data_IF_614360808684
#
_entry.id   IF_614360808684
#
_cell.length_a   1.000
_cell.length_b   1.000
_cell.length_c   1.000
_cell.angle_alpha   90.00
_cell.angle_beta   90.00
_cell.angle_gamma   90.00
#
_symmetry.space_group_name_H-M   'P 1'
#
loop_
_entity.id
_entity.type
_entity.pdbx_description
1 polymer ?
#
# COMPACT_ATOMS: atom_id res chain seq x y z
N UNK A 1 -33.87 -32.17 -0.25
CA UNK A 1 -32.42 -31.39 0.36
C UNK A 1 -31.64 -31.18 -0.20
N UNK A 2 -31.15 -30.19 -0.66
CA UNK A 2 -29.75 -30.42 -1.43
C UNK A 2 -29.75 -28.77 -0.94
N UNK A 3 -28.44 -28.80 0.11
CA UNK A 3 -27.94 -27.17 0.46
C UNK A 3 -27.31 -26.39 -0.58
N UNK A 4 -27.81 -25.04 -1.00
CA UNK A 4 -27.48 -24.25 -1.73
C UNK A 4 -26.01 -24.08 -1.43
N UNK A 5 -24.94 -24.84 -2.03
CA UNK A 5 -23.38 -23.78 -1.50
C UNK A 5 -23.17 -22.84 -2.42
N UNK A 6 -23.63 -21.41 -1.70
CA UNK A 6 -23.35 -20.01 -1.90
C UNK A 6 -21.62 -19.30 -2.06
N UNK A 7 -21.39 -19.76 -3.52
CA UNK A 7 -20.34 -19.10 -3.65
C UNK A 7 -20.23 -18.09 -3.68
N UNK A 8 -19.72 -17.57 -2.32
CA UNK A 8 -19.02 -15.85 -1.90
C UNK A 8 -18.67 -15.36 -3.82
N UNK A 9 -18.60 -14.85 -4.65
CA UNK A 9 -18.77 -13.72 -5.63
C UNK A 9 -18.06 -12.70 -5.05
N UNK A 10 -15.95 -13.10 -4.78
CA UNK A 10 -15.60 -12.03 -4.44
C UNK A 10 -16.31 -10.49 -5.46
N UNK A 11 -16.84 -10.01 -5.30
CA UNK A 11 -17.48 -8.94 -5.72
C UNK A 11 -15.77 -8.00 -5.29
N UNK A 12 -15.89 -7.46 -6.79
CA UNK A 12 -14.62 -6.55 -6.73
C UNK A 12 -14.39 -5.23 -5.90
N UNK A 13 -13.22 -5.13 -5.96
CA UNK A 13 -13.17 -4.08 -4.72
C UNK A 13 -13.80 -3.10 -5.11
N UNK A 14 -13.50 -2.89 -6.41
CA UNK A 14 -13.97 -1.64 -7.48
C UNK A 14 -15.64 -1.35 -7.48
N UNK A 15 -16.47 -2.21 -7.36
CA UNK A 15 -17.75 -2.40 -7.14
C UNK A 15 -18.32 -1.89 -5.69
N UNK A 16 -17.34 -2.50 -4.58
CA UNK A 16 -17.94 -2.20 -3.13
C UNK A 16 -17.58 -0.92 -2.36
N UNK A 17 -16.31 -0.50 -3.14
CA UNK A 17 -15.26 0.69 -2.63
C UNK A 17 -16.50 1.99 -2.27
N UNK A 18 -16.73 2.46 -3.34
CA UNK A 18 -17.96 3.38 -3.50
C UNK A 18 -19.15 3.41 -2.51
N UNK A 19 -19.81 2.62 -2.26
CA UNK A 19 -20.47 2.30 -1.22
C UNK A 19 -20.30 1.88 0.02
N UNK A 20 -19.05 1.63 0.55
CA UNK A 20 -17.71 2.32 1.59
C UNK A 20 -18.18 3.33 2.19
N UNK A 21 -17.53 3.83 1.02
CA UNK A 21 -16.90 5.57 1.06
C UNK A 21 -18.18 6.32 1.53
N UNK A 22 -19.46 6.38 0.90
CA UNK A 22 -20.89 6.53 1.22
C UNK A 22 -21.24 6.86 2.31
N UNK A 23 -21.49 5.24 2.66
CA UNK A 23 -21.72 4.44 3.75
C UNK A 23 -21.16 5.59 5.22
N UNK A 24 -19.41 5.37 4.84
CA UNK A 24 -18.47 6.09 5.98
C UNK A 24 -18.67 7.66 5.94
N UNK A 25 -18.94 8.11 4.72
CA UNK A 25 -19.04 9.62 4.64
C UNK A 25 -20.02 10.26 5.38
N UNK A 26 -21.36 9.56 5.52
CA UNK A 26 -22.85 9.71 5.93
C UNK A 26 -22.07 9.79 7.39
N UNK A 27 -21.83 8.62 8.16
CA UNK A 27 -21.67 8.41 9.54
C UNK A 27 -20.55 8.82 10.11
N UNK A 28 -19.25 9.23 9.30
CA UNK A 28 -18.67 10.32 9.93
C UNK A 28 -18.77 11.33 10.74
N UNK A 29 -17.60 11.64 11.99
CA UNK A 29 -17.84 12.68 13.00
C UNK A 29 -17.09 13.70 13.08
N UNK A 30 -16.15 13.42 12.31
CA UNK A 30 -14.84 13.88 12.03
C UNK A 30 -15.49 15.59 12.06
N UNK A 31 -14.57 16.47 12.41
CA UNK A 31 -14.76 17.75 12.43
C UNK A 31 -13.99 18.11 11.32
N UNK A 32 -14.28 18.18 9.85
CA UNK A 32 -13.72 18.49 9.11
C UNK A 32 -13.38 19.98 9.14
N UNK A 33 -13.44 20.97 9.43
CA UNK A 33 -13.62 22.23 9.79
C UNK A 33 -12.16 22.77 10.13
N UNK A 34 -12.40 21.50 11.63
CA UNK A 34 -11.15 21.90 12.40
C UNK A 34 -9.85 21.43 11.69
N UNK A 35 -9.88 20.12 11.00
CA UNK A 35 -8.73 19.70 10.44
C UNK A 35 -8.17 19.55 9.36
N UNK A 36 -8.96 21.00 8.68
CA UNK A 36 -8.59 21.48 7.28
C UNK A 36 -7.50 22.07 6.88
N UNK A 37 -6.87 22.79 8.45
CA UNK A 37 -5.37 23.46 8.19
C UNK A 37 -4.24 22.78 7.70
N UNK A 38 -4.55 21.03 8.80
CA UNK A 38 -3.47 20.54 8.44
C UNK A 38 -3.89 19.44 7.23
N UNK A 39 -5.02 19.57 6.18
CA UNK A 39 -5.28 18.87 5.42
C UNK A 39 -4.64 19.42 4.09
N UNK A 40 -4.70 20.71 4.30
CA UNK A 40 -3.85 21.62 3.45
C UNK A 40 -2.31 21.46 3.69
N UNK A 41 -2.09 22.08 4.38
CA UNK A 41 -1.10 21.47 5.27
C UNK A 41 0.14 20.42 4.96
N UNK A 42 -0.75 19.37 4.21
CA UNK A 42 -0.46 17.91 3.97
C UNK A 42 -0.46 17.93 2.13
N UNK A 43 -1.37 18.38 2.00
CA UNK A 43 -1.63 18.35 0.43
C UNK A 43 -0.56 19.65 -0.14
N UNK A 44 0.00 20.79 0.54
CA UNK A 44 0.81 21.66 0.08
C UNK A 44 2.55 21.05 0.39
N UNK A 45 2.56 19.97 1.32
CA UNK A 45 4.13 20.06 1.54
C UNK A 45 4.76 20.33 2.49
N UNK A 46 3.84 21.55 3.02
CA UNK A 46 3.95 22.23 4.23
C UNK A 46 4.38 21.34 5.71
N UNK A 47 5.47 20.47 5.76
CA UNK A 47 5.86 20.23 6.71
C UNK A 47 5.68 21.08 8.33
N UNK A 48 6.30 22.50 7.99
CA UNK A 48 6.22 23.04 9.57
C UNK A 48 4.74 23.72 9.94
N UNK A 49 3.82 23.29 8.67
CA UNK A 49 2.73 24.15 9.23
C UNK A 49 2.21 22.77 9.90
N UNK A 50 2.22 21.80 9.03
CA UNK A 50 1.70 20.06 9.91
C UNK A 50 2.42 20.02 11.31
N UNK A 51 3.66 20.71 11.09
CA UNK A 51 3.70 20.17 12.93
C UNK A 51 3.57 21.13 13.83
N UNK A 52 3.15 22.32 13.27
CA UNK A 52 2.79 23.79 13.71
C UNK A 52 1.57 23.41 14.47
N UNK A 53 0.94 22.49 13.55
CA UNK A 53 -0.88 22.55 13.95
C UNK A 53 -0.74 20.61 14.99
N UNK A 54 0.08 20.02 14.47
CA UNK A 54 0.43 18.37 15.37
C UNK A 54 0.53 18.97 16.65
N UNK A 55 1.49 20.26 17.08
CA UNK A 55 2.06 20.39 18.10
C UNK A 55 0.75 21.56 19.29
N UNK A 56 0.00 21.61 18.37
CA UNK A 56 -0.62 22.55 19.45
C UNK A 56 -2.30 21.57 19.70
N UNK A 57 -2.10 20.42 18.96
CA UNK A 57 -3.06 19.38 18.68
C UNK A 57 -2.58 17.95 18.88
N UNK A 58 -2.43 17.75 19.94
CA UNK A 58 -1.49 16.22 19.84
C UNK A 58 -2.47 15.19 19.86
N UNK A 59 -3.76 15.54 20.06
CA UNK A 59 -4.49 14.43 19.43
C UNK A 59 -4.72 14.19 18.33
N UNK A 60 -4.81 15.11 17.49
CA UNK A 60 -4.83 14.78 16.02
C UNK A 60 -3.65 13.73 15.56
N UNK A 61 -2.68 13.36 16.25
CA UNK A 61 -2.06 11.96 15.86
C UNK A 61 -2.60 10.62 15.81
N UNK A 62 -3.56 10.23 17.13
CA UNK A 62 -4.78 9.64 17.09
C UNK A 62 -5.91 9.72 16.69
N UNK A 63 -6.77 10.33 15.91
CA UNK A 63 -7.60 10.53 16.06
C UNK A 63 -7.98 10.33 14.21
N UNK A 64 -8.69 9.80 13.98
CA UNK A 64 -9.38 10.17 12.18
C UNK A 64 -9.77 11.67 11.85
N UNK A 65 -8.91 12.42 10.68
CA UNK A 65 -9.01 13.01 10.27
C UNK A 65 -9.25 13.95 9.60
N UNK A 66 -10.20 12.67 7.93
CA UNK A 66 -11.12 13.17 7.35
C UNK A 66 -11.99 11.76 7.29
N UNK A 67 -13.23 12.16 6.47
CA UNK A 67 -14.41 10.94 6.43
C UNK A 67 -14.08 9.84 6.10
N UNK A 68 -12.98 9.52 5.25
CA UNK A 68 -12.44 8.43 4.90
C UNK A 68 -11.63 7.66 6.27
N UNK A 69 -11.61 7.95 7.77
CA UNK A 69 -11.01 7.72 8.50
C UNK A 69 -9.79 7.83 8.39
N UNK A 70 -8.64 7.98 7.69
CA UNK A 70 -7.60 8.27 7.74
C UNK A 70 -7.31 9.18 9.00
N UNK A 71 -5.97 8.80 9.68
CA UNK A 71 -5.34 9.08 10.47
C UNK A 71 -4.27 10.39 9.88
N UNK A 72 -3.34 11.14 10.50
CA UNK A 72 -2.09 11.87 10.01
C UNK A 72 -1.11 10.71 9.62
N UNK A 73 -1.33 9.82 9.91
CA UNK A 73 -0.49 8.77 9.65
C UNK A 73 -0.74 8.31 8.06
N UNK A 74 -2.12 7.92 7.72
CA UNK A 74 -2.30 7.82 6.39
C UNK A 74 -2.11 8.92 5.30
N UNK A 75 -2.56 10.02 5.62
CA UNK A 75 -2.02 11.08 4.58
C UNK A 75 -0.86 12.09 4.59
N UNK A 76 -0.08 11.72 5.51
CA UNK A 76 1.59 12.14 5.04
C UNK A 76 2.69 11.31 4.27
N UNK A 77 1.95 9.78 4.13
CA UNK A 77 2.40 8.86 3.17
C UNK A 77 1.71 8.35 1.76
N UNK A 78 0.19 8.89 1.55
CA UNK A 78 -0.04 8.56 0.30
C UNK A 78 0.38 9.14 -0.55
N UNK A 79 0.92 10.82 -0.60
CA UNK A 79 1.51 11.19 -2.08
C UNK A 79 3.21 10.34 -2.17
N UNK A 80 3.39 10.21 -3.37
CA UNK A 80 4.58 9.50 -3.85
C UNK A 80 5.82 10.84 -3.88
N UNK A 81 5.32 11.23 -2.99
CA UNK A 81 6.74 12.57 -2.36
C UNK A 81 8.15 12.27 -1.70
N UNK A 82 8.34 11.42 -2.57
CA UNK A 82 9.64 11.16 -1.50
C UNK A 82 10.73 11.83 -1.31
N UNK A 83 10.25 13.09 -0.37
CA UNK A 83 10.92 13.80 0.25
C UNK A 83 11.59 13.43 1.74
N UNK A 84 12.97 13.96 1.89
CA UNK A 84 13.47 13.84 3.15
C UNK A 84 12.50 14.38 4.58
N UNK A 85 11.94 15.46 4.78
CA UNK A 85 11.16 16.41 5.46
C UNK A 85 10.16 15.71 5.55
N UNK A 86 9.56 14.43 5.01
CA UNK A 86 8.04 13.98 5.30
C UNK A 86 8.85 12.88 6.37
N UNK A 87 9.65 12.27 5.57
CA UNK A 87 10.09 10.94 6.37
C UNK A 87 10.72 11.26 7.72
N UNK A 88 11.59 12.46 7.90
CA UNK A 88 11.89 13.05 9.32
C UNK A 88 10.88 13.24 9.93
N UNK A 89 9.70 14.34 9.64
CA UNK A 89 8.61 14.43 10.56
C UNK A 89 7.62 12.38 10.88
N UNK A 90 7.68 11.70 9.84
CA UNK A 90 6.97 10.45 10.20
C UNK A 90 7.86 10.02 11.29
N UNK A 91 9.16 10.08 11.31
CA UNK A 91 10.14 9.39 12.52
C UNK A 91 9.57 10.20 13.48
N UNK A 92 9.41 11.42 13.61
CA UNK A 92 9.56 12.30 14.71
C UNK A 92 7.93 12.09 15.39
N UNK A 93 7.28 12.04 14.58
CA UNK A 93 5.20 11.57 14.83
C UNK A 93 5.18 9.96 15.35
N UNK A 94 6.27 9.33 14.88
CA UNK A 94 5.88 7.21 15.13
C UNK A 94 6.61 7.44 16.44
N UNK A 95 7.72 7.92 17.26
CA UNK A 95 8.41 8.21 18.19
C UNK A 95 7.52 8.70 19.32
N UNK A 96 6.94 9.48 18.82
CA UNK A 96 5.48 9.86 20.03
C UNK A 96 4.52 8.92 20.27
N UNK A 97 4.01 8.21 19.11
CA UNK A 97 2.51 7.57 19.04
C UNK A 97 3.39 6.42 19.69
N UNK A 98 4.57 5.93 19.25
CA UNK A 98 4.92 4.55 19.78
C UNK A 98 4.99 4.59 21.65
N UNK A 99 5.57 5.34 21.91
CA UNK A 99 5.73 5.37 23.31
C UNK A 99 3.78 5.61 24.26
N UNK A 100 2.68 6.30 23.40
CA UNK A 100 1.92 6.80 24.03
C UNK A 100 0.83 5.74 23.95
N UNK A 101 0.54 5.26 22.56
CA UNK A 101 -0.59 4.54 21.78
C UNK A 101 -0.54 3.74 20.58
N UNK A 102 0.66 2.30 20.68
CA UNK A 102 0.95 1.86 19.47
C UNK A 102 -0.12 1.94 18.37
N UNK A 103 -1.29 1.26 19.08
CA UNK A 103 -2.57 0.90 18.32
C UNK A 103 -3.07 1.94 17.41
N UNK A 104 -2.91 3.11 17.43
CA UNK A 104 -3.17 4.31 16.62
C UNK A 104 -2.41 3.90 14.88
N UNK A 105 -1.65 2.86 15.07
CA UNK A 105 -1.05 2.84 13.35
C UNK A 105 -1.61 1.35 12.67
N UNK A 106 -2.37 0.73 13.73
CA UNK A 106 -3.00 0.01 13.51
C UNK A 106 -4.63 0.34 12.87
N UNK A 107 -4.86 1.47 13.09
CA UNK A 107 -6.52 2.10 12.31
C UNK A 107 -6.50 1.55 10.85
N UNK A 108 -7.75 1.33 10.13
CA UNK A 108 -7.71 1.46 9.06
C UNK A 108 -8.68 2.47 8.63
N UNK A 109 -8.62 2.89 7.54
CA UNK A 109 -9.39 3.55 6.69
C UNK A 109 -10.40 2.92 6.17
N UNK A 110 -11.01 3.37 5.20
CA UNK A 110 -12.21 3.01 4.92
C UNK A 110 -12.25 2.49 3.45
N UNK A 111 -11.09 1.98 3.06
CA UNK A 111 -10.09 0.93 2.48
C UNK A 111 -10.07 -0.43 2.87
N UNK A 112 -9.73 -0.13 4.40
CA UNK A 112 -9.54 -1.29 5.22
C UNK A 112 -7.76 -1.37 5.36
N UNK A 113 -7.32 0.07 4.97
CA UNK A 113 -5.70 -0.15 4.64
C UNK A 113 -4.97 0.76 6.18
N UNK A 114 -4.32 0.12 6.04
CA UNK A 114 -3.44 1.11 7.31
C UNK A 114 -2.71 2.18 6.53
N UNK A 115 -1.25 2.71 7.51
CA UNK A 115 -0.79 3.80 7.04
C UNK A 115 0.71 3.36 6.31
N UNK A 116 0.83 1.90 6.94
CA UNK A 116 1.84 0.82 6.10
C UNK A 116 1.58 0.42 4.99
N UNK A 117 0.03 -0.08 4.36
CA UNK A 117 -0.46 -0.34 3.61
C UNK A 117 -0.27 0.99 2.50
N UNK A 118 -1.06 1.58 2.85
CA UNK A 118 -0.60 3.22 1.82
C UNK A 118 0.84 3.27 1.82
N UNK A 119 1.30 3.21 2.35
CA UNK A 119 2.93 3.59 1.99
C UNK A 119 3.80 2.88 1.33
N UNK A 120 3.16 1.29 1.39
CA UNK A 120 3.75 0.56 -0.01
C UNK A 120 2.97 0.35 -0.90
N UNK A 121 1.89 0.25 -1.19
CA UNK A 121 0.82 1.19 -2.43
C UNK A 121 1.40 1.92 -3.35
N UNK A 122 1.78 3.03 -2.52
CA UNK A 122 2.25 4.21 -3.28
C UNK A 122 3.62 4.59 -3.35
N UNK A 123 4.29 3.35 -3.06
CA UNK A 123 6.03 2.99 -3.18
C UNK A 123 6.76 3.66 -2.59
N UNK A 124 6.28 4.58 -1.55
CA UNK A 124 7.31 5.41 -0.56
C UNK A 124 7.76 4.40 0.26
N UNK A 125 8.85 4.10 -0.43
CA UNK A 125 9.66 2.90 -0.01
C UNK A 125 10.48 3.32 1.64
N UNK A 126 10.97 4.74 1.58
CA UNK A 126 11.96 5.58 2.88
C UNK A 126 10.55 5.12 4.02
N UNK A 127 9.07 5.74 3.91
CA UNK A 127 8.38 5.54 4.98
C UNK A 127 8.32 4.45 5.03
N UNK A 128 7.58 3.24 4.09
CA UNK A 128 7.93 1.68 4.46
C UNK A 128 9.04 0.79 5.35
N UNK A 129 10.42 1.75 5.11
CA UNK A 129 11.64 1.39 5.89
C UNK A 129 11.28 1.67 7.37
N UNK A 130 10.70 3.06 7.64
CA UNK A 130 10.80 3.91 8.67
C UNK A 130 9.32 3.30 9.53
N UNK A 131 8.17 2.77 9.38
CA UNK A 131 7.07 1.97 9.94
C UNK A 131 7.98 0.41 10.17
N UNK A 132 8.42 -0.04 9.37
CA UNK A 132 8.88 -1.84 9.54
C UNK A 132 9.61 -1.55 10.77
N UNK A 133 10.69 -0.85 10.71
CA UNK A 133 12.17 -0.53 11.40
C UNK A 133 11.27 -0.17 12.86
N UNK A 134 10.50 0.10 13.01
CA UNK A 134 9.65 0.70 14.18
C UNK A 134 8.88 0.02 14.64
N UNK A 135 7.99 -0.71 14.27
CA UNK A 135 6.71 -1.44 14.31
C UNK A 135 6.95 -2.89 14.26
N UNK A 136 7.70 -3.41 14.77
CA UNK A 136 8.45 -4.92 14.41
C UNK A 136 7.07 -5.47 14.61
N UNK A 137 5.88 -5.15 16.05
CA UNK A 137 5.31 -6.14 16.02
C UNK A 137 3.76 -6.16 14.89
N UNK A 138 3.80 -5.41 13.86
CA UNK A 138 3.09 -5.56 12.85
C UNK A 138 2.97 -6.37 11.51
N UNK A 139 4.33 -7.10 11.37
CA UNK A 139 5.14 -7.69 10.86
C UNK A 139 3.86 -8.85 10.23
N UNK A 140 2.73 -9.14 11.38
CA UNK A 140 1.94 -10.45 10.91
C UNK A 140 1.12 -9.57 10.29
N UNK A 141 1.11 -8.92 9.02
CA UNK A 141 0.47 -7.12 8.51
C UNK A 141 1.41 -6.72 7.68
N UNK A 142 2.57 -6.87 7.40
CA UNK A 142 3.66 -6.80 6.55
C UNK A 142 3.37 -7.46 5.11
N UNK A 143 2.55 -8.59 5.41
CA UNK A 143 1.87 -9.24 4.44
C UNK A 143 1.03 -8.45 3.40
N UNK A 144 -0.02 -8.01 3.99
CA UNK A 144 -1.08 -7.15 2.71
C UNK A 144 -0.31 -5.74 2.24
N UNK A 145 0.67 -5.04 3.23
CA UNK A 145 1.45 -3.72 2.13
C UNK A 145 2.08 -4.21 1.16
N UNK A 146 3.14 -5.76 1.27
CA UNK A 146 3.40 -6.42 0.15
C UNK A 146 2.71 -6.74 -1.06
N UNK A 147 1.61 -7.29 -0.51
CA UNK A 147 0.46 -7.33 -1.59
C UNK A 147 0.31 -6.80 -2.29
N UNK A 148 0.24 -5.64 -2.24
CA UNK A 148 -0.60 -3.99 -2.66
C UNK A 148 0.85 -3.62 -3.09
N UNK A 149 1.79 -3.44 -2.65
CA UNK A 149 3.18 -3.22 -3.19
C UNK A 149 3.67 -4.11 -4.74
N UNK A 150 3.37 -5.43 -4.56
CA UNK A 150 3.52 -6.08 -5.49
C UNK A 150 2.13 -5.61 -6.79
N UNK A 151 1.02 -5.52 -6.13
CA UNK A 151 -0.05 -5.04 -7.44
C UNK A 151 0.15 -3.79 -7.82
N UNK A 152 0.63 -2.97 -7.11
CA UNK A 152 1.05 -1.59 -7.71
C UNK A 152 1.90 -1.71 -8.36
N UNK A 153 2.88 -2.53 -8.15
CA UNK A 153 4.24 -2.63 -9.06
C UNK A 153 5.45 -1.84 -8.82
N UNK A 154 5.35 -1.32 -7.13
CA UNK A 154 6.17 -1.17 -6.21
C UNK A 154 7.63 -1.78 -5.96
N UNK A 155 8.62 -1.73 -7.32
CA UNK A 155 9.48 -2.94 -7.00
C UNK A 155 10.54 -2.77 -5.70
N UNK A 156 10.79 -1.24 -5.34
CA UNK A 156 11.81 -0.92 -4.24
C UNK A 156 11.11 -1.30 -3.25
N UNK A 157 9.60 -1.32 -2.77
CA UNK A 157 8.85 -1.38 -1.59
C UNK A 157 8.53 -2.83 -1.50
N UNK A 158 8.60 -3.24 -2.35
CA UNK A 158 8.42 -5.12 -2.71
C UNK A 158 9.53 -5.61 -2.31
N UNK A 159 10.80 -5.08 -2.84
CA UNK A 159 12.61 -5.78 -2.64
C UNK A 159 12.82 -5.90 -1.29
N UNK A 160 12.00 -4.52 -0.43
CA UNK A 160 12.41 -4.12 1.25
C UNK A 160 11.62 -5.03 1.88
N UNK A 161 10.10 -5.29 1.60
CA UNK A 161 9.43 -6.10 2.54
C UNK A 161 9.67 -7.45 1.79
N UNK A 162 10.10 -8.16 1.02
CA UNK A 162 10.54 -9.47 0.89
C UNK A 162 11.97 -9.83 1.67
N UNK A 163 12.95 -8.81 1.89
CA UNK A 163 13.94 -9.16 2.42
C UNK A 163 13.92 -8.73 3.93
N UNK A 164 12.81 -8.65 4.68
CA UNK A 164 12.61 -8.60 6.18
C UNK A 164 10.93 -9.11 6.48
N UNK A 165 10.22 -10.09 5.59
CA UNK A 165 9.43 -11.16 5.65
C UNK A 165 10.53 -12.42 5.88
N UNK A 166 10.20 -13.01 7.14
CA UNK A 166 10.69 -14.24 6.85
C UNK A 166 10.50 -15.60 6.68
N UNK A 167 8.89 -15.61 6.62
CA UNK A 167 7.91 -16.60 6.50
C UNK A 167 6.83 -16.41 5.73
N UNK A 168 6.20 -16.99 4.96
CA UNK A 168 4.72 -16.48 4.07
C UNK A 168 4.12 -18.05 3.90
N UNK A 169 2.79 -18.03 4.53
CA UNK A 169 2.11 -18.85 4.07
C UNK A 169 1.75 -19.69 2.86
N UNK A 170 1.76 -20.76 2.51
CA UNK A 170 1.76 -20.92 1.41
C UNK A 170 0.85 -20.26 0.22
N UNK A 171 -0.76 -20.25 1.20
CA UNK A 171 -1.83 -19.29 0.33
C UNK A 171 -1.40 -17.95 -0.40
N UNK A 172 -0.35 -17.37 0.54
CA UNK A 172 -0.04 -16.42 0.65
C UNK A 172 1.08 -16.20 -1.02
N UNK A 173 1.90 -16.88 -0.92
CA UNK A 173 3.19 -17.28 -1.45
C UNK A 173 2.47 -17.01 -2.56
N UNK A 174 1.51 -18.02 -3.14
CA UNK A 174 0.95 -18.31 -4.27
C UNK A 174 0.39 -17.17 -5.02
N UNK A 175 -0.36 -16.56 -4.15
CA UNK A 175 -0.77 -14.99 -4.38
C UNK A 175 -0.14 -13.78 -4.90
N UNK A 176 0.74 -13.57 -3.77
CA UNK A 176 1.89 -12.90 -4.13
C UNK A 176 2.76 -13.23 -5.46
N UNK A 177 3.07 -14.25 -6.10
CA UNK A 177 3.62 -14.75 -6.92
C UNK A 177 2.57 -14.50 -8.60
N UNK A 178 1.12 -14.51 -8.12
CA UNK A 178 0.61 -14.17 -8.88
C UNK A 178 0.64 -12.71 -9.12
N UNK A 179 0.81 -11.83 -8.27
CA UNK A 179 0.73 -10.42 -8.31
C UNK A 179 2.05 -9.81 -8.92
N UNK A 180 3.16 -10.23 -8.50
CA UNK A 180 4.41 -9.96 -8.96
C UNK A 180 4.63 -10.24 -10.68
N UNK A 181 3.90 -11.37 -11.03
CA UNK A 181 3.78 -12.35 -12.27
C UNK A 181 3.27 -10.89 -12.95
N UNK A 182 1.90 -10.31 -12.58
CA UNK A 182 0.50 -9.19 -13.09
C UNK A 182 1.52 -7.90 -13.53
N UNK A 183 2.16 -7.32 -12.45
CA UNK A 183 2.70 -6.69 -12.60
C UNK A 183 4.10 -6.12 -12.93
N UNK A 184 4.13 -7.16 -13.67
CA UNK A 184 5.52 -7.61 -14.87
C UNK A 184 6.97 -7.00 -13.96
N UNK A 185 7.15 -7.48 -12.37
CA UNK A 185 7.86 -7.49 -11.80
C UNK A 185 8.80 -8.93 -11.77
N UNK A 186 8.89 -9.81 -12.80
CA UNK A 186 9.99 -10.47 -12.95
C UNK A 186 11.25 -10.80 -12.12
N UNK A 187 11.76 -9.46 -12.04
CA UNK A 187 13.33 -9.63 -11.07
C UNK A 187 13.52 -9.65 -10.25
N UNK A 188 12.62 -9.65 -9.51
CA UNK A 188 12.96 -9.55 -8.24
C UNK A 188 12.69 -11.49 -7.61
N UNK A 189 14.04 -11.90 -6.78
CA UNK A 189 13.82 -12.70 -6.00
C UNK A 189 13.54 -12.75 -5.06
N UNK A 190 12.49 -14.08 -5.36
CA UNK A 190 11.40 -14.34 -3.89
C UNK A 190 12.99 -15.63 -3.12
N UNK A 191 13.30 -15.41 -2.14
CA UNK A 191 14.01 -16.64 -1.48
C UNK A 191 12.98 -17.55 -1.36
N UNK A 192 13.32 -18.50 -2.27
CA UNK A 192 13.02 -20.35 -1.59
C UNK A 192 13.85 -20.50 -1.06
N UNK A 193 13.87 -21.45 0.40
CA UNK A 193 14.11 -22.02 2.24
C UNK A 193 15.04 -22.72 0.80
N UNK A 194 15.39 -23.25 -0.06
CA UNK A 194 16.03 -23.82 -0.94
C UNK A 194 17.21 -23.40 -2.11
N UNK A 195 18.65 -23.68 -0.99
CA UNK A 195 19.89 -23.51 -1.83
C UNK A 195 19.66 -24.15 -3.21
N UNK A 196 20.18 -22.92 -4.41
CA UNK A 196 20.83 -23.03 -5.28
C UNK A 196 19.45 -23.88 -6.50
N UNK A 197 19.27 -22.90 -7.67
CA UNK A 197 19.44 -22.78 -8.96
C UNK A 197 19.08 -21.48 -9.79
N UNK A 198 20.18 -21.01 -10.24
CA UNK A 198 20.62 -19.87 -10.62
C UNK A 198 19.45 -19.92 -12.31
N UNK A 199 18.46 -18.93 -12.40
CA UNK A 199 17.69 -19.31 -13.59
C UNK A 199 18.38 -18.74 -14.84
N UNK A 200 19.28 -18.02 -14.51
CA UNK A 200 19.92 -16.91 -15.32
C UNK A 200 20.77 -17.54 -16.58
N UNK A 201 21.06 -19.31 -16.04
CA UNK A 201 21.99 -19.98 -17.10
C UNK A 201 21.70 -21.28 -17.91
N UNK A 202 20.95 -21.01 -18.85
CA UNK A 202 21.61 -22.29 -20.16
C UNK A 202 19.88 -21.82 -20.61
N UNK A 203 20.15 -21.37 -21.54
CA UNK A 203 20.20 -21.95 -22.90
C UNK A 203 21.06 -21.17 -23.93
N UNK A 204 22.53 -21.61 -24.46
CA UNK A 204 23.13 -21.14 -25.50
C UNK A 204 23.52 -22.53 -26.40
N UNK A 205 22.91 -22.83 -27.91
CA UNK A 205 23.42 -24.12 -28.63
C UNK A 205 22.32 -24.97 -28.59
N UNK A 206 21.14 -25.38 -29.62
CA UNK A 206 21.85 -25.15 -31.35
C UNK A 206 20.13 -24.57 -32.01
N UNK A 207 20.40 -24.02 -32.76
CA UNK A 207 19.54 -24.39 -34.13
C UNK A 207 18.20 -24.57 -34.80
N UNK A 208 18.07 -23.28 -35.75
CA UNK A 208 16.89 -23.56 -37.04
C UNK A 208 15.61 -23.91 -36.63
N UNK A 209 14.60 -23.20 -37.40
CA UNK A 209 13.13 -23.81 -37.74
C UNK A 209 12.60 -22.46 -37.72
N UNK A 210 12.55 -21.94 -38.98
CA UNK A 210 11.20 -20.68 -39.09
C UNK A 210 10.03 -20.97 -39.17
N UNK A 211 9.00 -20.60 -38.03
CA UNK A 211 7.92 -20.30 -38.86
C UNK A 211 7.15 -19.00 -38.16
N UNK A 212 6.53 -18.29 -39.71
CA UNK A 212 5.98 -16.57 -39.74
C UNK A 212 4.88 -16.97 -38.65
N UNK A 213 4.48 -15.38 -38.09
CA UNK A 213 3.13 -14.57 -38.33
C UNK A 213 2.26 -14.69 -37.38
N UNK A 214 2.09 -13.96 -36.57
CA UNK A 214 0.55 -12.87 -36.57
C UNK A 214 0.26 -11.91 -35.54
N UNK A 215 0.75 -10.86 -36.04
CA UNK A 215 0.44 -9.61 -35.42
C UNK A 215 -1.01 -9.66 -35.08
N UNK A 216 -1.52 -8.96 -33.99
CA UNK A 216 -3.01 -8.19 -33.87
C UNK A 216 -2.94 -7.98 -32.58
N UNK A 217 -2.81 -6.58 -32.69
CA UNK A 217 -4.02 -5.71 -31.91
C UNK A 217 -3.22 -5.03 -30.52
N UNK A 218 -2.28 -4.32 -30.10
CA UNK A 218 -2.51 -3.28 -28.96
C UNK A 218 -4.06 -2.33 -28.40
N UNK A 219 -3.92 -1.93 -27.69
CA UNK A 219 -4.99 -1.01 -27.39
C UNK A 219 -5.69 -1.46 -26.21
N UNK A 220 -6.11 -1.50 -25.20
CA UNK A 220 -7.22 -1.51 -24.08
C UNK A 220 -6.56 -1.84 -22.87
N UNK A 221 -5.28 -1.30 -21.96
CA UNK A 221 -5.24 -1.02 -20.18
C UNK A 221 -4.67 0.02 -19.93
N UNK A 222 -4.43 1.18 -20.85
CA UNK A 222 -4.37 2.51 -20.21
C UNK A 222 -5.69 3.12 -19.54
N UNK A 223 -6.86 2.34 -19.60
CA UNK A 223 -8.04 2.99 -19.45
C UNK A 223 -8.40 2.45 -17.58
N UNK A 224 -8.21 1.38 -17.48
CA UNK A 224 -8.68 1.10 -16.09
C UNK A 224 -7.85 1.94 -15.45
N UNK A 225 -6.35 1.80 -14.96
CA UNK A 225 -5.45 2.74 -14.57
C UNK A 225 -5.71 4.08 -14.55
N UNK A 226 -6.42 4.66 -14.86
CA UNK A 226 -6.59 6.17 -15.17
C UNK A 226 -8.04 6.40 -14.07
N UNK A 227 -8.25 5.73 -14.15
CA UNK A 227 -10.35 6.00 -12.77
C UNK A 227 -9.65 5.58 -11.60
N UNK A 228 -8.84 4.78 -11.41
CA UNK A 228 -8.33 4.48 -10.19
C UNK A 228 -7.67 5.79 -8.78
N UNK A 229 -6.52 6.59 -10.24
CA UNK A 229 -5.97 7.74 -9.66
C UNK A 229 -7.22 8.97 -9.30
N UNK A 230 -7.99 8.50 -10.26
CA UNK A 230 -9.04 9.59 -9.93
C UNK A 230 -9.77 9.52 -8.49
N UNK A 231 -10.32 8.44 -7.79
CA UNK A 231 -10.71 8.07 -7.00
C UNK A 231 -10.04 8.91 -5.64
N UNK A 232 -8.62 8.71 -5.70
CA UNK A 232 -8.23 9.50 -4.25
C UNK A 232 -7.64 10.75 -4.97
N UNK A 233 -7.86 11.82 -5.69
CA UNK A 233 -7.89 12.80 -6.49
C UNK A 233 -8.49 13.79 -6.59
N UNK A 234 -9.26 14.14 -5.25
CA UNK A 234 -9.90 15.35 -5.55
C UNK A 234 -10.12 15.77 -3.96
#
# INVERSE_FOLDING_TARGET
MEASSSNPQIDSLDDVLPKLTEDRMKSSKVNLGFYRPLIRAIQENNVKAQKDFLYENPNAMKSEIDEFGNTVFHLIVDRRSSNSETVNLLKELLSKVLVESPKTLEILNVANMTALDIAASAGYTEAVKVFVSNYKHLFSKAEEALHLAALWGQKEAVRYLLSVTEEFALESGAHLLKLLIESNLHDIPVKDDQDHVDWRTRHSGDEDGDLEMQNDKSSTNSSEKSQIAATFGM
#
